data_IF_422536710608
#
_entry.id   IF_422536710608
#
_cell.length_a   1.000
_cell.length_b   1.000
_cell.length_c   1.000
_cell.angle_alpha   90.00
_cell.angle_beta   90.00
_cell.angle_gamma   90.00
#
_symmetry.space_group_name_H-M   'P 1'
#
loop_
_entity.id
_entity.type
_entity.pdbx_description
1 polymer ?
#
# COMPACT_ATOMS: atom_id res chain seq x y z
N UNK A 1 -23.84 -26.06 4.81
CA UNK A 1 -23.11 -26.40 3.44
C UNK A 1 -23.20 -25.81 2.07
N UNK A 2 -24.20 -25.21 2.19
CA UNK A 2 -24.39 -24.01 1.04
C UNK A 2 -23.48 -22.74 1.22
N UNK A 3 -23.48 -22.78 2.50
CA UNK A 3 -22.95 -21.31 2.96
C UNK A 3 -21.05 -21.09 2.61
N UNK A 4 -20.75 -22.22 2.66
CA UNK A 4 -19.78 -22.49 2.25
C UNK A 4 -18.86 -21.90 0.64
N UNK A 5 -19.77 -23.12 0.09
CA UNK A 5 -19.65 -22.89 -1.33
C UNK A 5 -20.13 -21.37 -1.72
N UNK A 6 -20.86 -20.71 -1.31
CA UNK A 6 -21.38 -19.34 -1.21
C UNK A 6 -19.74 -18.33 -0.88
N UNK A 7 -19.39 -18.61 0.51
CA UNK A 7 -18.60 -17.64 0.66
C UNK A 7 -16.83 -17.76 -0.31
N UNK A 8 -16.76 -19.08 -0.56
CA UNK A 8 -15.82 -19.55 -1.38
C UNK A 8 -16.11 -18.89 -2.71
N UNK A 9 -17.49 -18.62 -3.36
CA UNK A 9 -17.52 -18.36 -4.56
C UNK A 9 -18.04 -16.49 -4.50
N UNK A 10 -17.99 -15.97 -3.37
CA UNK A 10 -18.14 -14.71 -2.99
C UNK A 10 -16.45 -14.02 -3.10
N UNK A 11 -15.60 -15.10 -2.21
CA UNK A 11 -14.10 -14.49 -1.92
C UNK A 11 -13.44 -14.93 -3.69
N UNK A 12 -13.79 -16.06 -4.29
CA UNK A 12 -13.20 -16.30 -5.69
C UNK A 12 -14.18 -14.88 -6.72
N UNK A 13 -15.03 -14.23 -6.61
CA UNK A 13 -15.53 -13.45 -7.20
C UNK A 13 -14.99 -12.41 -7.13
N UNK A 14 -14.92 -12.05 -5.34
CA UNK A 14 -14.24 -10.90 -5.14
C UNK A 14 -12.50 -10.51 -5.67
N UNK A 15 -11.78 -11.77 -5.67
CA UNK A 15 -10.51 -11.93 -6.35
C UNK A 15 -10.58 -12.07 -7.70
N UNK A 16 -11.71 -12.27 -8.57
CA UNK A 16 -11.45 -12.22 -9.99
C UNK A 16 -12.14 -10.74 -10.06
N UNK A 17 -12.53 -9.72 -9.45
CA UNK A 17 -12.91 -8.98 -9.66
C UNK A 17 -12.52 -7.73 -9.41
N UNK A 18 -10.91 -8.16 -7.83
CA UNK A 18 -9.68 -7.60 -8.24
C UNK A 18 -8.41 -7.31 -8.95
N UNK A 19 -8.71 -9.14 -9.59
CA UNK A 19 -7.64 -9.65 -10.54
C UNK A 19 -8.33 -8.51 -12.03
N UNK A 20 -9.24 -8.34 -12.39
CA UNK A 20 -10.09 -7.65 -13.73
C UNK A 20 -10.46 -6.11 -13.63
N UNK A 21 -10.24 -5.82 -12.53
CA UNK A 21 -10.14 -4.12 -11.88
C UNK A 21 -8.25 -3.77 -11.77
N UNK A 22 -7.47 -4.94 -12.31
CA UNK A 22 -6.18 -4.52 -12.08
C UNK A 22 -5.54 -4.77 -10.42
N UNK A 23 -6.27 -5.58 -9.39
CA UNK A 23 -5.73 -5.38 -7.79
C UNK A 23 -5.79 -6.94 -8.03
N UNK A 24 -4.94 -8.16 -8.11
CA UNK A 24 -4.58 -8.98 -6.83
C UNK A 24 -3.59 -9.87 -7.15
N UNK A 25 -3.27 -9.96 -8.47
CA UNK A 25 -2.55 -10.81 -8.96
C UNK A 25 -1.33 -10.41 -8.67
N UNK A 26 0.34 -11.55 -9.36
CA UNK A 26 1.35 -10.32 -9.33
C UNK A 26 1.95 -9.35 -9.74
N UNK A 27 0.88 -8.98 -11.17
CA UNK A 27 0.87 -7.85 -12.02
C UNK A 27 0.47 -6.67 -10.88
N UNK A 28 -0.58 -6.98 -9.78
CA UNK A 28 -1.12 -6.28 -9.19
C UNK A 28 -0.55 -5.82 -7.74
N UNK A 29 0.29 -6.54 -7.10
CA UNK A 29 2.04 -6.39 -6.50
C UNK A 29 2.34 -5.56 -7.27
N UNK A 30 3.01 -5.58 -8.24
CA UNK A 30 3.79 -4.89 -9.18
C UNK A 30 3.30 -3.81 -9.48
N UNK A 31 2.01 -3.21 -9.52
CA UNK A 31 1.27 -2.08 -10.23
C UNK A 31 1.43 -1.51 -8.49
N UNK A 32 0.85 -2.03 -7.13
CA UNK A 32 0.87 -1.52 -5.89
C UNK A 32 2.24 -1.17 -5.36
N UNK A 33 3.54 -2.27 -5.50
CA UNK A 33 4.51 -1.69 -5.78
C UNK A 33 5.02 -0.48 -6.44
N UNK A 34 4.33 0.05 -7.63
CA UNK A 34 4.90 0.96 -8.54
C UNK A 34 4.00 2.77 -7.87
N UNK A 35 2.89 2.31 -7.82
CA UNK A 35 2.22 3.23 -6.89
C UNK A 35 2.64 3.52 -5.90
N UNK A 36 2.73 2.83 -5.02
CA UNK A 36 3.31 3.29 -3.42
C UNK A 36 4.72 3.78 -3.87
N UNK A 37 5.85 3.55 -4.66
CA UNK A 37 6.99 4.22 -5.51
C UNK A 37 6.77 5.11 -5.43
N UNK A 38 5.57 5.57 -6.78
CA UNK A 38 5.15 7.14 -6.72
C UNK A 38 4.94 7.69 -6.02
N UNK A 39 3.42 7.48 -4.96
CA UNK A 39 3.41 8.35 -4.32
C UNK A 39 4.85 8.43 -3.00
N UNK A 40 5.72 7.47 -2.91
CA UNK A 40 6.99 7.94 -1.98
C UNK A 40 7.28 9.26 -2.92
N UNK A 41 7.91 9.04 -4.35
CA UNK A 41 8.69 10.31 -5.11
C UNK A 41 7.55 11.75 -4.38
N UNK A 42 6.43 11.40 -4.49
CA UNK A 42 5.84 12.79 -4.25
C UNK A 42 5.61 12.98 -2.68
N UNK A 43 5.75 12.64 -2.15
CA UNK A 43 6.17 12.85 -0.44
C UNK A 43 7.17 13.56 -0.59
N UNK A 44 8.16 13.19 -0.89
CA UNK A 44 9.63 13.50 -1.11
C UNK A 44 10.09 15.09 -2.26
N UNK A 45 9.08 15.21 -3.03
CA UNK A 45 9.12 15.99 -3.79
C UNK A 45 8.15 17.32 -4.00
N UNK A 46 7.24 17.29 -2.63
CA UNK A 46 6.27 17.89 -2.91
C UNK A 46 6.41 19.69 -2.50
N UNK A 47 6.13 20.80 -3.08
CA UNK A 47 5.25 20.65 -3.70
C UNK A 47 5.76 20.54 -5.19
N UNK A 48 4.94 19.42 -6.50
CA UNK A 48 5.52 18.96 -7.23
C UNK A 48 4.02 19.05 -8.28
N UNK A 49 4.63 19.96 -9.75
CA UNK A 49 3.42 19.49 -10.52
C UNK A 49 3.24 18.37 -11.74
N UNK A 50 1.81 17.97 -11.76
CA UNK A 50 1.24 17.03 -12.33
C UNK A 50 1.94 16.44 -13.84
N UNK A 51 2.67 17.89 -14.45
CA UNK A 51 3.59 17.48 -15.44
C UNK A 51 4.53 17.09 -15.32
N UNK A 52 5.66 17.82 -13.92
CA UNK A 52 6.69 16.88 -13.35
C UNK A 52 6.41 15.42 -12.94
N UNK A 53 5.46 15.10 -12.42
CA UNK A 53 5.32 13.83 -12.27
C UNK A 53 5.12 12.93 -12.96
N UNK A 54 4.41 13.40 -14.36
CA UNK A 54 4.20 12.46 -15.12
C UNK A 54 5.81 11.90 -16.14
N UNK A 55 6.59 13.17 -16.31
CA UNK A 55 8.13 13.22 -16.66
C UNK A 55 9.13 12.08 -15.57
N UNK A 56 8.88 12.08 -14.49
CA UNK A 56 9.23 11.30 -13.83
C UNK A 56 8.68 9.83 -13.96
N UNK A 57 7.01 9.48 -14.32
CA UNK A 57 6.68 8.54 -14.57
C UNK A 57 6.89 7.46 -15.55
N UNK A 58 7.13 8.49 -16.45
CA UNK A 58 8.37 8.00 -17.64
C UNK A 58 9.32 7.53 -17.34
N UNK A 59 10.34 8.25 -17.23
CA UNK A 59 11.72 7.78 -17.12
C UNK A 59 11.75 6.41 -16.12
N UNK A 60 11.11 6.41 -14.48
CA UNK A 60 11.13 5.81 -13.68
C UNK A 60 10.38 4.60 -13.50
N UNK A 61 9.25 4.43 -14.31
CA UNK A 61 8.07 3.12 -14.57
C UNK A 61 7.90 2.78 -15.78
N UNK A 62 8.23 3.78 -16.66
CA UNK A 62 8.21 3.16 -18.33
C UNK A 62 6.80 3.70 -18.61
N UNK A 63 6.05 4.61 -17.70
CA UNK A 63 4.34 5.15 -17.85
C UNK A 63 4.03 5.80 -19.00
N UNK A 64 3.29 5.45 -19.61
CA UNK A 64 2.88 7.05 -20.63
C UNK A 64 2.27 7.54 -19.70
N UNK A 65 2.55 9.15 -20.03
CA UNK A 65 1.93 10.37 -19.53
C UNK A 65 0.41 9.81 -18.92
N UNK A 66 -0.61 9.07 -19.74
CA UNK A 66 -1.76 8.85 -19.56
C UNK A 66 -2.21 8.30 -18.16
N UNK A 67 -1.29 7.03 -17.87
CA UNK A 67 -0.94 6.21 -17.01
C UNK A 67 -0.24 6.77 -15.73
N UNK A 68 0.97 7.69 -15.84
CA UNK A 68 0.61 8.59 -14.78
C UNK A 68 -0.26 8.94 -14.29
N UNK A 69 -1.34 9.69 -14.79
CA UNK A 69 -2.31 10.74 -14.46
C UNK A 69 -3.64 10.13 -13.55
N UNK A 70 -3.87 8.67 -14.02
CA UNK A 70 -4.66 7.87 -14.04
C UNK A 70 -3.99 7.48 -12.44
N UNK A 71 -2.91 7.04 -12.21
CA UNK A 71 -2.88 6.71 -10.96
C UNK A 71 -2.41 7.73 -9.58
N UNK A 72 -2.33 8.69 -10.22
CA UNK A 72 -2.21 10.12 -9.51
C UNK A 72 -3.55 10.36 -9.04
N UNK A 73 -4.73 10.26 -10.32
CA UNK A 73 -6.11 10.83 -9.85
C UNK A 73 -6.27 9.78 -8.77
N UNK A 74 -6.08 8.08 -9.14
CA UNK A 74 -6.37 7.47 -7.42
C UNK A 74 -5.53 7.53 -6.51
N UNK A 75 -4.68 7.96 -6.29
CA UNK A 75 -4.17 8.91 -5.18
C UNK A 75 -4.81 10.15 -4.76
N UNK A 76 -4.97 10.61 -5.00
CA UNK A 76 -6.28 11.59 -5.13
C UNK A 76 -7.77 11.33 -4.44
N UNK A 77 -8.14 10.15 -5.29
CA UNK A 77 -9.23 9.85 -4.81
C UNK A 77 -9.27 9.07 -3.44
N UNK A 78 -8.33 8.64 -2.79
CA UNK A 78 -8.15 7.46 -1.96
C UNK A 78 -7.98 8.87 -0.34
N UNK A 79 -8.18 9.90 -1.17
CA UNK A 79 -7.54 11.01 -0.23
C UNK A 79 -6.40 11.12 0.44
N UNK A 80 -5.45 10.73 -0.24
CA UNK A 80 -3.88 10.98 0.27
C UNK A 80 -3.19 11.83 -0.17
N UNK A 81 -3.77 12.65 -1.54
CA UNK A 81 -2.94 14.01 -2.19
C UNK A 81 -4.38 14.56 -2.66
N UNK A 82 -3.45 16.04 -3.03
CA UNK A 82 -4.55 16.81 -3.77
C UNK A 82 -4.16 17.53 -4.48
N UNK A 83 -4.39 17.62 -5.54
CA UNK A 83 -4.31 18.43 -6.98
C UNK A 83 -5.02 19.68 -6.96
N UNK A 84 -4.23 20.91 -7.06
CA UNK A 84 -4.68 21.86 -7.31
C UNK A 84 -3.89 23.18 -8.00
N UNK A 85 -4.41 23.54 -9.18
CA UNK A 85 -4.37 24.42 -10.21
C UNK A 85 -2.27 23.40 -10.97
N UNK A 86 -2.59 22.26 -11.25
CA UNK A 86 -1.67 21.44 -11.60
C UNK A 86 -0.77 20.81 -10.44
N UNK A 87 -0.74 21.41 -9.42
CA UNK A 87 0.59 21.01 -8.42
C UNK A 87 -0.19 20.39 -7.02
N UNK A 88 0.70 19.07 -7.08
CA UNK A 88 -0.03 18.09 -6.14
C UNK A 88 1.13 17.95 -4.60
N UNK A 89 -0.09 18.37 -3.82
CA UNK A 89 0.83 17.98 -2.23
C UNK A 89 0.04 16.84 -1.60
N UNK A 90 0.50 16.57 -0.44
CA UNK A 90 0.04 15.26 0.43
C UNK A 90 -1.56 16.18 1.43
N UNK A 91 -2.27 15.30 1.43
CA UNK A 91 -2.87 15.15 2.77
C UNK A 91 -3.15 14.44 3.90
N UNK A 92 -2.19 13.41 3.71
CA UNK A 92 -1.56 13.08 4.97
C UNK A 92 -0.01 12.76 4.83
N UNK A 93 1.11 12.75 6.15
CA UNK A 93 2.17 12.05 5.68
C UNK A 93 2.43 10.88 5.27
N UNK A 94 3.42 10.46 4.93
CA UNK A 94 3.65 9.03 4.65
C UNK A 94 4.09 8.50 5.99
N UNK A 95 4.10 9.07 6.99
CA UNK A 95 4.49 8.11 8.53
C UNK A 95 2.51 7.84 8.90
N UNK A 96 1.82 8.49 8.57
CA UNK A 96 0.44 8.33 9.02
C UNK A 96 -0.37 7.62 7.63
N UNK A 97 0.53 7.67 6.38
CA UNK A 97 0.27 6.51 5.30
C UNK A 97 0.45 4.93 5.64
N UNK A 98 1.46 4.63 5.96
CA UNK A 98 2.04 3.27 6.34
C UNK A 98 1.68 2.74 8.01
N UNK A 99 1.11 3.66 8.36
CA UNK A 99 0.53 3.35 10.04
C UNK A 99 -1.05 2.99 9.82
N UNK A 100 -1.45 3.98 8.67
CA UNK A 100 -3.04 3.36 8.24
C UNK A 100 -2.87 1.77 7.84
N UNK A 101 -2.03 1.92 6.75
CA UNK A 101 -1.78 0.73 5.79
C UNK A 101 -1.19 -0.42 6.60
N UNK A 102 0.11 -0.34 7.21
CA UNK A 102 0.20 -1.89 8.42
C UNK A 102 -1.27 -2.14 9.31
N UNK A 103 -2.06 -1.73 10.13
CA UNK A 103 -3.16 -1.61 10.93
C UNK A 103 -4.18 -2.14 9.95
N UNK A 104 -4.62 -1.81 8.74
CA UNK A 104 -5.45 -2.69 7.63
C UNK A 104 -4.92 -3.56 7.77
N UNK A 105 -3.89 -4.00 6.99
CA UNK A 105 -3.26 -4.91 6.78
C UNK A 105 -3.32 -6.21 7.95
N UNK A 106 -2.51 -5.53 9.11
CA UNK A 106 -3.29 -6.94 10.20
C UNK A 106 -4.55 -7.18 10.61
N UNK A 107 -5.67 -5.97 10.75
CA UNK A 107 -6.72 -5.97 10.87
C UNK A 107 -7.73 -7.38 9.93
N UNK A 108 -7.14 -6.68 8.92
CA UNK A 108 -8.07 -7.71 7.71
C UNK A 108 -7.56 -9.23 7.76
N UNK A 109 -6.27 -8.95 7.45
CA UNK A 109 -5.53 -10.40 7.15
C UNK A 109 -5.46 -11.22 8.55
N UNK A 110 -5.20 -10.61 9.87
CA UNK A 110 -4.76 -11.77 10.84
C UNK A 110 -5.47 -11.09 12.41
N UNK A 111 -6.60 -10.52 11.66
CA UNK A 111 -7.85 -10.12 13.02
C UNK A 111 -7.32 -9.54 13.90
N UNK A 112 -6.91 -8.36 13.40
CA UNK A 112 -6.53 -7.46 14.24
C UNK A 112 -5.05 -7.86 15.07
N UNK A 113 -4.88 -9.16 15.19
CA UNK A 113 -3.72 -9.73 16.12
C UNK A 113 -2.35 -9.47 15.39
N UNK A 114 -1.37 -8.34 16.38
CA UNK A 114 0.15 -8.47 15.90
C UNK A 114 0.91 -9.95 15.87
N UNK A 115 0.61 -10.60 16.96
CA UNK A 115 1.24 -11.67 17.47
C UNK A 115 1.28 -12.84 16.32
N UNK A 116 -0.35 -12.84 16.12
CA UNK A 116 -0.22 -13.72 15.15
C UNK A 116 0.43 -13.11 13.41
N UNK A 117 0.43 -11.78 13.29
CA UNK A 117 1.32 -11.81 11.95
C UNK A 117 2.63 -12.60 12.15
N UNK A 118 3.10 -11.91 13.33
CA UNK A 118 4.94 -12.20 13.62
C UNK A 118 4.95 -13.65 13.61
N UNK A 119 3.99 -14.70 14.55
CA UNK A 119 4.00 -15.93 14.20
C UNK A 119 4.10 -15.89 12.74
N UNK A 120 3.58 -15.94 11.98
CA UNK A 120 3.23 -16.61 10.43
C UNK A 120 5.02 -15.94 10.02
N UNK A 121 5.52 -14.61 9.91
CA UNK A 121 6.53 -14.04 9.71
C UNK A 121 7.94 -15.20 9.71
N UNK A 122 7.32 -15.50 11.80
CA UNK A 122 8.67 -15.82 11.60
C UNK A 122 8.88 -17.23 11.29
N UNK A 123 7.92 -18.30 10.47
CA UNK A 123 7.99 -19.38 9.81
C UNK A 123 8.84 -19.47 8.56
N UNK A 124 9.04 -18.28 8.32
CA UNK A 124 9.75 -18.03 7.16
C UNK A 124 11.15 -17.26 7.06
N UNK A 125 11.40 -16.15 8.34
CA UNK A 125 12.29 -15.16 8.42
C UNK A 125 12.85 -15.87 9.90
N UNK A 126 13.81 -15.47 9.92
CA UNK A 126 14.96 -15.44 11.08
C UNK A 126 15.44 -14.24 11.63
N UNK A 127 15.31 -13.54 12.36
CA UNK A 127 15.57 -12.27 13.37
C UNK A 127 16.78 -12.56 13.55
N UNK A 128 17.95 -11.91 13.61
CA UNK A 128 18.67 -11.24 14.06
C UNK A 128 18.93 -10.91 15.53
N UNK A 129 19.99 -11.07 16.38
CA UNK A 129 20.05 -10.92 17.89
C UNK A 129 19.77 -9.03 18.25
N UNK A 130 19.90 -8.55 17.00
CA UNK A 130 19.76 -6.76 17.49
C UNK A 130 18.64 -6.77 16.46
N UNK A 131 17.96 -7.80 15.59
CA UNK A 131 16.67 -7.14 15.57
C UNK A 131 15.53 -7.71 16.30
N UNK A 132 15.77 -8.23 17.28
CA UNK A 132 14.81 -9.05 18.15
C UNK A 132 15.51 -8.07 19.37
N UNK A 133 16.33 -7.32 19.32
CA UNK A 133 16.49 -6.61 20.36
C UNK A 133 15.48 -5.23 20.30
N UNK A 134 15.67 -4.79 19.42
CA UNK A 134 15.14 -3.48 18.69
C UNK A 134 13.67 -3.78 18.87
N UNK A 135 12.72 -5.10 18.39
CA UNK A 135 11.58 -5.13 18.51
C UNK A 135 11.43 -5.11 19.75
N UNK A 136 12.04 -5.95 20.57
CA UNK A 136 11.54 -5.45 22.03
C UNK A 136 11.40 -4.40 23.05
N UNK A 137 12.42 -3.54 22.38
CA UNK A 137 12.06 -1.84 22.65
C UNK A 137 11.05 -1.50 21.78
N UNK A 138 10.96 -1.66 20.49
CA UNK A 138 9.56 -0.80 20.24
C UNK A 138 8.33 -1.73 20.70
N UNK A 139 8.17 -2.95 21.26
CA UNK A 139 6.98 -3.53 21.48
C UNK A 139 6.50 -2.96 22.88
N UNK A 140 7.99 -2.75 23.69
CA UNK A 140 7.77 -1.93 25.04
C UNK A 140 7.44 -0.73 24.99
N UNK A 141 7.61 -0.29 23.92
CA UNK A 141 7.28 1.04 23.82
C UNK A 141 5.91 1.39 23.57
N UNK A 142 5.22 0.83 22.68
CA UNK A 142 4.19 0.41 22.64
C UNK A 142 2.80 -0.47 23.81
N UNK A 143 3.20 -0.19 24.97
CA UNK A 143 2.65 -0.94 26.04
C UNK A 143 1.59 0.09 26.10
N UNK A 144 0.21 0.10 26.50
CA UNK A 144 -1.05 0.88 27.46
C UNK A 144 -0.63 1.71 29.07
#
# INVERSE_FOLDING_TARGET
MHWQMVLLLVVYMYILQAVVSGGMLMSDLKMGTAEARFADIIWEKEPITSGELAQIGLKEFNWKRTTSHTVLNRLCDRGWFKKENGVVTSLISREEYYARHSEAYVEETFGGSLPAFLAAFGTRKQLSDAEVDELKKLIEGMRR
#
